data_IF_178098885619
#
_entry.id   IF_178098885619
#
_cell.length_a   1.000
_cell.length_b   1.000
_cell.length_c   1.000
_cell.angle_alpha   90.00
_cell.angle_beta   90.00
_cell.angle_gamma   90.00
#
_symmetry.space_group_name_H-M   'P 1'
#
loop_
_entity.id
_entity.type
_entity.pdbx_description
1 polymer ?
#
# COMPACT_ATOMS: atom_id res chain seq x y z
N UNK A 1 -25.88 10.80 -15.81
CA UNK A 1 -24.54 10.09 -15.68
C UNK A 1 -23.48 10.70 -16.45
N UNK A 2 -23.75 11.87 -17.25
CA UNK A 2 -22.59 12.95 -17.28
C UNK A 2 -22.09 14.03 -16.76
N UNK A 3 -22.84 13.74 -15.91
CA UNK A 3 -22.74 14.91 -14.49
C UNK A 3 -21.48 14.71 -13.65
N UNK A 4 -21.41 13.42 -13.80
CA UNK A 4 -19.57 13.02 -12.72
C UNK A 4 -18.71 12.42 -13.69
N UNK A 5 -18.56 12.73 -14.84
CA UNK A 5 -17.59 12.28 -15.93
C UNK A 5 -16.23 12.32 -15.67
N UNK A 6 -15.62 13.52 -14.63
CA UNK A 6 -14.20 13.22 -13.86
C UNK A 6 -13.59 11.82 -13.71
N UNK A 7 -14.83 11.60 -12.66
CA UNK A 7 -14.84 10.31 -12.01
C UNK A 7 -14.68 9.10 -12.79
N UNK A 8 -15.71 9.18 -13.99
CA UNK A 8 -15.53 7.83 -15.17
C UNK A 8 -14.23 7.56 -15.69
N UNK A 9 -14.10 9.06 -16.20
CA UNK A 9 -12.93 9.20 -17.16
C UNK A 9 -11.67 8.23 -16.54
N UNK A 10 -11.18 9.19 -14.92
CA UNK A 10 -10.29 8.39 -14.48
C UNK A 10 -10.08 7.19 -13.86
N UNK A 11 -10.98 6.56 -13.52
CA UNK A 11 -11.43 4.91 -13.10
C UNK A 11 -11.49 4.17 -15.07
N UNK A 12 -11.97 4.87 -15.59
CA UNK A 12 -11.37 4.01 -17.04
C UNK A 12 -9.93 4.05 -17.24
N UNK A 13 -9.56 5.21 -17.09
CA UNK A 13 -7.87 5.16 -17.63
C UNK A 13 -7.21 4.99 -16.58
N UNK A 14 -7.57 4.80 -15.27
CA UNK A 14 -6.74 3.92 -14.42
C UNK A 14 -7.01 2.20 -14.26
N UNK A 15 -8.26 2.07 -14.87
CA UNK A 15 -8.61 0.48 -15.65
C UNK A 15 -7.51 0.04 -16.39
N UNK A 16 -7.46 0.96 -17.51
CA UNK A 16 -6.75 0.96 -19.05
C UNK A 16 -5.20 0.58 -18.42
N UNK A 17 -4.87 1.71 -17.53
CA UNK A 17 -3.43 1.38 -17.56
C UNK A 17 -3.64 0.30 -16.36
N UNK A 18 -3.95 -0.12 -15.60
CA UNK A 18 -3.71 -1.20 -14.84
C UNK A 18 -3.35 -2.84 -16.02
N UNK A 19 -4.81 -2.74 -17.11
CA UNK A 19 -4.61 -3.52 -17.96
C UNK A 19 -3.63 -3.59 -18.89
N UNK A 20 -3.48 -2.98 -19.72
CA UNK A 20 -1.96 -2.33 -19.78
C UNK A 20 -0.68 -3.08 -19.63
N UNK A 21 -0.39 -2.41 -18.18
CA UNK A 21 0.69 -2.82 -17.36
C UNK A 21 1.11 -4.11 -17.23
N UNK A 22 -0.14 -4.96 -17.13
CA UNK A 22 0.04 -6.12 -16.32
C UNK A 22 -0.20 -6.96 -17.62
N UNK A 23 -1.21 -6.78 -19.03
CA UNK A 23 -0.88 -7.35 -19.89
C UNK A 23 0.64 -7.88 -20.52
N UNK A 24 1.44 -6.80 -20.30
CA UNK A 24 3.01 -6.52 -20.97
C UNK A 24 3.83 -7.68 -19.74
N UNK A 25 3.75 -7.44 -19.14
CA UNK A 25 4.60 -8.46 -18.20
C UNK A 25 4.10 -9.06 -16.87
N UNK A 26 3.09 -9.96 -16.65
CA UNK A 26 2.51 -10.76 -15.48
C UNK A 26 3.67 -11.46 -15.56
N UNK A 27 3.75 -12.47 -14.17
CA UNK A 27 4.93 -13.26 -13.59
C UNK A 27 4.87 -14.62 -14.89
N UNK A 28 5.19 -14.20 -15.86
CA UNK A 28 5.61 -15.11 -16.66
C UNK A 28 6.71 -16.41 -17.02
N UNK A 29 6.97 -17.44 -16.72
CA UNK A 29 7.61 -18.20 -16.42
C UNK A 29 8.75 -18.32 -17.91
N UNK A 30 8.59 -17.68 -18.96
CA UNK A 30 9.24 -17.92 -20.20
C UNK A 30 10.06 -16.69 -20.93
N UNK A 31 11.12 -16.85 -21.21
CA UNK A 31 12.12 -15.60 -21.76
C UNK A 31 12.40 -14.30 -21.46
N UNK A 32 11.41 -13.33 -21.43
CA UNK A 32 11.44 -12.42 -21.33
C UNK A 32 10.25 -11.21 -20.37
N UNK A 33 9.38 -12.16 -19.29
CA UNK A 33 9.32 -12.15 -17.70
C UNK A 33 10.21 -10.72 -17.01
N UNK A 34 9.62 -10.33 -16.10
CA UNK A 34 11.10 -9.90 -15.39
C UNK A 34 11.34 -10.91 -14.59
N UNK A 35 12.75 -10.98 -14.85
CA UNK A 35 13.71 -12.30 -14.25
C UNK A 35 13.40 -12.90 -12.82
N UNK A 36 13.07 -13.93 -12.93
CA UNK A 36 11.78 -14.37 -11.75
C UNK A 36 12.20 -13.79 -10.31
N UNK A 37 11.52 -13.45 -9.86
CA UNK A 37 11.42 -13.11 -7.58
C UNK A 37 11.72 -14.62 -7.23
N UNK A 38 12.48 -14.68 -6.84
CA UNK A 38 13.07 -16.34 -6.38
C UNK A 38 12.18 -16.38 -4.65
N UNK A 39 12.10 -17.16 -3.92
CA UNK A 39 10.99 -17.50 -2.83
C UNK A 39 12.60 -16.81 -1.91
N UNK A 40 13.64 -17.07 -2.13
CA UNK A 40 14.88 -16.08 -1.32
C UNK A 40 14.34 -14.71 -1.37
N UNK A 41 14.19 -13.84 -2.32
CA UNK A 41 13.94 -12.46 -2.48
C UNK A 41 12.88 -11.89 -1.48
N UNK A 42 12.05 -12.48 -0.94
CA UNK A 42 11.14 -12.61 -0.35
C UNK A 42 11.58 -12.76 1.15
N UNK A 43 11.92 -14.41 1.48
CA UNK A 43 12.64 -14.76 2.66
C UNK A 43 13.88 -13.81 3.19
N UNK A 44 14.93 -13.72 2.68
CA UNK A 44 16.05 -13.36 2.68
C UNK A 44 16.15 -11.94 2.71
N UNK A 45 16.83 -11.80 4.14
CA UNK A 45 17.62 -9.99 4.43
C UNK A 45 18.54 -9.75 3.84
N UNK A 46 18.93 -8.19 3.37
CA UNK A 46 19.79 -7.63 2.55
C UNK A 46 20.70 -6.70 3.57
N UNK A 47 19.99 -6.40 5.01
CA UNK A 47 20.57 -5.96 6.04
C UNK A 47 21.15 -5.85 7.21
N UNK A 48 19.94 -7.76 7.55
CA UNK A 48 20.44 -8.05 8.74
C UNK A 48 20.19 -9.69 8.76
N UNK A 49 19.57 -10.75 9.82
CA UNK A 49 19.51 -12.01 9.27
C UNK A 49 17.85 -12.36 9.26
N UNK A 50 18.22 -13.51 8.07
CA UNK A 50 17.01 -14.23 8.06
C UNK A 50 15.34 -13.77 9.34
N UNK A 51 16.04 -13.98 10.32
CA UNK A 51 15.44 -14.43 11.55
C UNK A 51 15.33 -13.03 12.01
N UNK A 52 16.10 -11.89 11.78
CA UNK A 52 15.50 -10.55 11.74
C UNK A 52 14.15 -9.85 10.97
N UNK A 53 14.53 -10.29 10.28
CA UNK A 53 13.01 -9.92 8.89
C UNK A 53 12.05 -10.71 9.56
N UNK A 54 12.25 -12.17 9.73
CA UNK A 54 10.81 -13.15 10.41
C UNK A 54 10.53 -12.17 11.74
N UNK A 55 11.15 -12.45 12.58
CA UNK A 55 10.54 -11.31 14.00
C UNK A 55 9.51 -9.68 13.71
N UNK A 56 10.26 -9.10 12.74
CA UNK A 56 9.71 -8.04 12.22
C UNK A 56 8.21 -8.27 11.72
N UNK A 57 8.88 -9.02 10.15
CA UNK A 57 7.07 -9.31 9.67
C UNK A 57 6.25 -9.84 10.79
N UNK A 58 6.35 -10.57 11.42
CA UNK A 58 5.78 -11.37 12.73
C UNK A 58 4.76 -10.57 13.68
N UNK A 59 5.77 -10.06 14.13
CA UNK A 59 5.10 -8.30 15.14
C UNK A 59 4.32 -7.05 14.74
N UNK A 60 5.00 -6.96 12.98
CA UNK A 60 3.89 -6.00 12.06
C UNK A 60 1.87 -6.75 11.68
N UNK A 61 2.76 -8.15 11.28
CA UNK A 61 1.74 -8.73 11.43
C UNK A 61 0.68 -8.84 12.10
N UNK A 62 1.26 -9.45 13.45
CA UNK A 62 -0.08 -9.40 14.69
C UNK A 62 -0.15 -8.13 15.20
N UNK A 63 0.59 -7.20 15.49
CA UNK A 63 0.34 -5.70 15.45
C UNK A 63 -1.03 -5.09 14.82
N UNK A 64 -0.63 -5.43 13.57
CA UNK A 64 -1.82 -4.80 12.42
C UNK A 64 -2.78 -5.20 12.97
N UNK A 65 -3.10 -6.27 12.38
CA UNK A 65 -4.24 -7.60 12.70
C UNK A 65 -5.02 -7.29 14.40
N UNK A 66 -3.75 -6.65 15.45
CA UNK A 66 -4.52 -6.41 16.75
C UNK A 66 -5.63 -5.00 16.50
N UNK A 67 -4.61 -4.32 15.85
CA UNK A 67 -5.01 -2.46 15.52
C UNK A 67 -6.12 -2.67 14.49
N UNK A 68 -6.06 -3.04 14.11
CA UNK A 68 -7.58 -3.20 13.06
C UNK A 68 -8.51 -4.29 13.40
N UNK A 69 -8.41 -5.21 13.80
CA UNK A 69 -9.23 -5.86 14.90
C UNK A 69 -10.15 -5.09 16.16
N UNK A 70 -9.38 -5.06 16.99
CA UNK A 70 -9.86 -3.47 17.83
C UNK A 70 -10.47 -2.26 17.60
N UNK A 71 -10.59 -1.84 15.91
CA UNK A 71 -11.47 -0.75 15.08
C UNK A 71 -12.65 -1.13 14.97
N UNK A 72 -11.97 -2.87 14.78
CA UNK A 72 -13.58 -3.61 14.07
C UNK A 72 -14.83 -3.40 15.08
N UNK A 73 -14.06 -3.88 16.17
CA UNK A 73 -14.91 -4.29 17.36
C UNK A 73 -15.45 -2.81 17.88
N UNK A 74 -14.79 -2.19 17.88
CA UNK A 74 -15.40 -0.69 18.69
C UNK A 74 -16.15 0.40 17.80
N UNK A 75 -15.78 0.29 16.65
CA UNK A 75 -16.65 0.67 15.45
C UNK A 75 -17.90 0.18 14.88
N UNK A 76 -17.87 -1.58 14.75
CA UNK A 76 -18.18 -2.01 14.19
C UNK A 76 -17.84 -2.11 12.27
N UNK A 77 -18.48 -2.60 11.76
CA UNK A 77 -18.21 -2.68 10.14
C UNK A 77 -18.39 -1.65 9.34
N UNK A 78 -18.93 -0.83 9.97
CA UNK A 78 -18.99 0.56 8.99
C UNK A 78 -17.71 1.39 8.80
N UNK A 79 -16.56 1.02 9.79
CA UNK A 79 -15.09 1.56 9.14
C UNK A 79 -14.67 0.92 7.66
N UNK A 80 -15.51 -0.37 6.92
CA UNK A 80 -14.95 -0.96 6.01
C UNK A 80 -15.50 0.08 4.82
N UNK A 81 -16.07 0.69 4.96
CA UNK A 81 -16.37 1.47 3.84
C UNK A 81 -15.11 2.56 3.75
N UNK A 82 -13.96 2.88 3.96
CA UNK A 82 -12.89 3.85 3.89
C UNK A 82 -11.69 2.98 3.15
N UNK A 83 -10.99 3.56 2.69
CA UNK A 83 -9.61 3.54 1.64
C UNK A 83 -9.02 3.08 2.57
N UNK A 84 -8.81 3.88 3.31
CA UNK A 84 -7.90 4.10 4.40
C UNK A 84 -7.78 2.19 4.97
N UNK A 85 -9.05 1.82 5.87
CA UNK A 85 -9.07 1.13 6.67
C UNK A 85 -8.58 -0.48 5.39
N UNK A 86 -9.26 0.07 4.23
CA UNK A 86 -8.79 -1.05 3.16
C UNK A 86 -7.21 -1.76 2.80
N UNK A 87 -6.53 0.04 3.08
CA UNK A 87 -5.04 -0.06 2.98
C UNK A 87 -4.41 -1.14 3.95
N UNK A 88 -5.05 -0.47 5.28
CA UNK A 88 -4.52 -1.25 6.77
C UNK A 88 -4.91 -2.68 6.50
N UNK A 89 -5.50 -3.36 6.04
CA UNK A 89 -5.90 -4.97 5.90
C UNK A 89 -5.24 -5.42 4.84
N UNK A 90 -4.59 -4.18 3.75
CA UNK A 90 -4.03 -4.86 2.17
C UNK A 90 -2.56 -5.21 3.22
N UNK A 91 -1.93 -4.34 3.73
CA UNK A 91 -0.88 -4.07 4.71
C UNK A 91 -0.61 -5.34 5.60
N UNK A 92 -2.05 -5.47 6.24
CA UNK A 92 -1.63 -7.02 7.34
C UNK A 92 -1.60 -8.03 6.45
N UNK A 93 -2.35 -8.37 5.18
CA UNK A 93 -2.79 -9.88 4.66
C UNK A 93 -1.06 -9.41 3.79
N UNK A 94 -0.46 -8.32 4.05
CA UNK A 94 0.99 -8.72 3.12
C UNK A 94 2.18 -9.53 4.33
N UNK A 95 2.16 -8.61 5.50
CA UNK A 95 2.89 -9.06 6.61
C UNK A 95 2.50 -10.67 6.93
N UNK A 96 1.75 -11.07 7.27
CA UNK A 96 1.28 -11.84 7.20
C UNK A 96 1.60 -13.10 5.98
N UNK A 97 1.29 -12.90 4.96
CA UNK A 97 1.88 -13.20 3.71
C UNK A 97 3.62 -13.53 3.78
N UNK A 98 4.43 -12.30 3.90
CA UNK A 98 5.55 -11.99 3.94
C UNK A 98 6.38 -12.98 5.15
N UNK A 99 5.73 -13.11 6.45
CA UNK A 99 5.59 -13.59 7.22
C UNK A 99 6.04 -15.27 6.87
N UNK A 100 4.58 -15.98 6.51
CA UNK A 100 4.75 -16.94 6.09
C UNK A 100 5.79 -17.56 4.96
N UNK A 101 6.03 -16.66 3.82
CA UNK A 101 7.14 -17.03 2.94
C UNK A 101 8.66 -16.94 3.30
N UNK A 102 8.89 -16.08 4.05
CA UNK A 102 10.11 -16.28 5.73
C UNK A 102 10.28 -17.46 6.36
N UNK A 103 9.13 -18.07 7.12
CA UNK A 103 9.23 -19.42 7.82
C UNK A 103 9.47 -20.53 6.38
N UNK A 104 8.76 -20.31 5.51
CA UNK A 104 9.18 -21.06 4.12
C UNK A 104 10.53 -21.12 3.90
N UNK A 105 10.97 -20.20 3.96
CA UNK A 105 12.34 -20.10 3.14
C UNK A 105 13.81 -20.76 4.06
N UNK A 106 13.17 -20.26 5.64
CA UNK A 106 14.12 -20.34 6.05
C UNK A 106 14.31 -22.36 6.51
N UNK A 107 12.85 -22.97 6.54
CA UNK A 107 12.58 -24.79 6.62
C UNK A 107 13.63 -24.77 5.57
N UNK A 108 13.93 -24.65 4.44
CA UNK A 108 14.33 -24.94 3.25
C UNK A 108 16.11 -25.16 3.75
N UNK A 109 16.63 -26.70 3.53
CA UNK A 109 18.24 -26.55 4.13
C UNK A 109 18.95 -26.12 2.88
N UNK A 110 18.16 -26.68 1.77
CA UNK A 110 19.51 -25.54 0.76
C UNK A 110 18.37 -23.84 0.24
N UNK A 111 19.46 -23.14 -0.06
CA UNK A 111 19.34 -21.80 -0.62
C UNK A 111 18.45 -22.13 -2.23
N UNK A 112 17.51 -22.36 -2.42
CA UNK A 112 16.80 -22.71 -3.35
C UNK A 112 16.52 -21.36 -4.13
N UNK A 113 17.11 -20.83 -5.46
CA UNK A 113 16.99 -20.11 -5.97
C UNK A 113 15.88 -20.13 -7.01
N UNK A 114 14.38 -20.98 -6.66
CA UNK A 114 13.51 -21.64 -6.97
C UNK A 114 12.81 -20.58 -7.40
N UNK A 115 12.09 -20.07 -9.03
CA UNK A 115 10.95 -19.09 -8.28
C UNK A 115 10.00 -19.26 -7.77
N UNK A 116 9.32 -17.72 -7.10
CA UNK A 116 8.54 -17.53 -6.11
C UNK A 116 7.27 -18.44 -6.20
N UNK A 117 7.44 -19.35 -5.03
CA UNK A 117 5.82 -20.45 -5.06
C UNK A 117 4.20 -19.42 -4.91
N UNK A 118 3.55 -19.45 -4.89
CA UNK A 118 2.16 -18.72 -4.49
C UNK A 118 2.07 -17.51 -3.58
N UNK A 119 2.58 -18.06 -2.47
CA UNK A 119 2.53 -16.99 -1.52
C UNK A 119 3.75 -16.08 -1.47
N UNK A 120 4.67 -16.22 -1.92
CA UNK A 120 6.11 -15.17 -2.67
C UNK A 120 5.52 -14.34 -3.41
N UNK A 121 5.05 -14.80 -4.65
CA UNK A 121 4.13 -13.70 -5.37
C UNK A 121 3.25 -13.33 -5.15
N UNK A 122 2.28 -13.71 -4.16
CA UNK A 122 1.30 -12.54 -3.67
C UNK A 122 2.14 -11.85 -2.61
N UNK A 123 2.63 -11.89 -1.48
CA UNK A 123 3.77 -10.90 -1.19
C UNK A 123 4.79 -9.87 -1.52
N UNK A 124 5.00 -10.07 -2.61
CA UNK A 124 5.41 -9.54 -3.43
C UNK A 124 4.86 -8.48 -4.23
N UNK A 125 3.41 -8.26 -4.79
CA UNK A 125 2.31 -7.93 -5.28
C UNK A 125 1.87 -7.16 -4.41
N UNK A 126 1.56 -7.43 -3.13
CA UNK A 126 1.31 -7.05 -2.06
C UNK A 126 2.09 -5.87 -1.61
N UNK A 127 3.62 -6.57 -1.26
CA UNK A 127 4.69 -5.14 -0.94
C UNK A 127 4.55 -3.88 -1.81
N UNK A 128 4.30 -4.15 -3.04
CA UNK A 128 4.47 -2.94 -4.28
C UNK A 128 3.40 -2.15 -4.26
N UNK A 129 2.36 -3.33 -3.82
CA UNK A 129 1.18 -2.49 -3.64
C UNK A 129 1.26 -1.14 -2.44
N UNK A 130 1.56 -1.84 -1.53
CA UNK A 130 1.38 -1.27 0.14
C UNK A 130 2.85 0.05 -0.24
N UNK A 131 3.51 -0.55 -0.65
CA UNK A 131 5.19 0.44 -0.90
C UNK A 131 4.57 1.70 -1.19
N UNK A 132 3.73 1.94 -2.39
CA UNK A 132 3.21 3.24 -2.55
C UNK A 132 1.95 3.31 -1.89
N UNK A 133 0.88 2.91 -1.30
CA UNK A 133 -0.16 3.28 -1.05
C UNK A 133 -0.25 3.74 0.25
N UNK A 134 0.92 3.65 1.52
CA UNK A 134 0.64 3.92 2.66
C UNK A 134 1.32 5.55 2.00
N UNK A 135 1.96 6.09 1.23
CA UNK A 135 2.38 7.02 0.83
C UNK A 135 1.25 8.11 0.83
N UNK A 136 0.13 7.43 -0.21
CA UNK A 136 -0.70 8.19 -0.77
C UNK A 136 -1.77 8.44 0.39
N UNK A 137 -2.10 7.57 1.60
CA UNK A 137 -3.40 6.98 2.06
C UNK A 137 -2.69 8.54 3.90
N UNK A 138 -1.65 8.90 3.54
CA UNK A 138 -0.73 9.29 4.86
C UNK A 138 -0.66 10.69 4.40
N UNK A 139 -0.54 11.29 2.97
CA UNK A 139 -0.44 12.33 2.30
C UNK A 139 -1.98 12.52 2.61
N UNK A 140 -2.62 12.27 1.17
CA UNK A 140 -3.99 12.62 1.80
C UNK A 140 -4.34 12.74 2.81
N UNK A 141 -4.70 11.97 3.78
CA UNK A 141 -5.26 11.95 5.21
C UNK A 141 -4.72 13.65 5.91
N UNK A 142 -3.49 13.62 6.11
CA UNK A 142 -2.56 14.47 6.65
C UNK A 142 -2.61 16.05 6.21
N UNK A 143 -2.52 16.57 4.69
CA UNK A 143 -2.36 17.03 3.91
C UNK A 143 -3.12 17.75 3.15
N UNK A 144 -4.44 16.63 3.26
CA UNK A 144 -5.77 17.37 2.61
C UNK A 144 -6.97 17.07 3.18
N UNK A 145 -7.22 15.55 3.52
CA UNK A 145 -8.44 15.51 4.74
C UNK A 145 -8.43 15.96 5.90
N UNK A 146 -7.58 16.49 6.61
CA UNK A 146 -7.35 16.92 8.02
C UNK A 146 -7.41 18.73 7.99
N UNK A 147 -7.00 19.09 7.38
CA UNK A 147 -7.07 20.62 6.62
C UNK A 147 -8.71 20.89 6.08
N UNK A 148 -9.47 19.99 5.56
CA UNK A 148 -10.10 20.20 4.98
C UNK A 148 -11.34 19.61 5.70
N UNK A 149 -11.48 18.89 6.77
CA UNK A 149 -12.48 18.65 7.51
C UNK A 149 -12.23 19.35 9.40
N UNK A 150 -11.18 20.02 9.44
CA UNK A 150 -10.61 20.61 10.84
C UNK A 150 -10.92 22.37 10.42
N UNK A 151 -11.64 22.60 9.25
CA UNK A 151 -11.25 23.99 8.88
C UNK A 151 -13.07 24.08 8.98
N UNK A 152 -13.59 23.58 9.18
CA UNK A 152 -15.47 23.88 9.23
C UNK A 152 -15.47 24.87 10.12
N UNK A 153 -16.66 25.79 10.04
CA UNK A 153 -17.03 26.65 10.82
C UNK A 153 -17.83 26.16 12.03
N UNK A 154 -18.33 25.41 12.08
CA UNK A 154 -19.12 24.27 13.09
C UNK A 154 -18.13 23.02 14.17
N UNK A 155 -17.76 24.12 15.16
CA UNK A 155 -16.68 23.73 16.27
C UNK A 155 -17.22 22.25 16.68
N UNK A 156 -18.06 21.98 16.71
CA UNK A 156 -18.76 20.50 17.20
C UNK A 156 -17.83 19.53 16.53
N UNK A 157 -18.44 20.03 15.03
CA UNK A 157 -18.00 19.16 13.72
C UNK A 157 -16.60 18.73 13.50
N UNK A 158 -15.94 20.11 13.82
CA UNK A 158 -14.29 20.09 14.02
C UNK A 158 -14.23 19.12 15.26
N UNK A 159 -14.54 19.41 16.10
CA UNK A 159 -14.18 18.32 17.26
C UNK A 159 -14.08 16.96 17.38
N UNK A 160 -15.61 16.61 16.95
CA UNK A 160 -15.98 15.39 16.50
C UNK A 160 -14.84 14.43 15.35
N UNK A 161 -14.65 15.69 14.12
CA UNK A 161 -12.74 14.92 13.10
C UNK A 161 -11.82 14.75 13.79
N UNK A 162 -11.79 16.19 14.41
CA UNK A 162 -10.23 15.78 15.77
C UNK A 162 -10.43 14.74 15.92
N UNK A 163 -11.41 14.18 17.22
CA UNK A 163 -11.09 13.06 17.28
C UNK A 163 -11.25 11.66 17.09
N UNK A 164 -11.54 11.44 15.78
CA UNK A 164 -11.63 10.68 14.36
C UNK A 164 -9.45 10.60 14.14
N UNK A 165 -9.46 11.72 13.92
CA UNK A 165 -8.24 12.21 13.64
C UNK A 165 -6.65 11.92 14.33
N UNK A 166 -7.29 12.10 15.74
CA UNK A 166 -6.34 12.24 16.36
C UNK A 166 -5.92 11.36 17.98
N UNK A 167 -5.92 9.92 17.31
CA UNK A 167 -6.51 8.98 18.37
C UNK A 167 -4.91 8.35 17.89
N UNK A 168 -4.97 6.57 18.61
CA UNK A 168 -3.72 5.93 19.00
C UNK A 168 -4.15 5.12 17.28
N UNK A 169 -5.44 4.66 16.70
CA UNK A 169 -6.11 3.69 15.46
C UNK A 169 -4.98 4.92 14.19
N UNK A 170 -5.69 5.63 14.00
CA UNK A 170 -4.89 6.71 13.18
C UNK A 170 -3.76 7.14 13.46
N UNK A 171 -3.09 7.19 14.11
CA UNK A 171 -1.51 7.49 13.94
C UNK A 171 -0.87 5.83 13.17
N UNK A 172 -1.67 5.02 13.80
CA UNK A 172 -0.83 3.73 13.38
C UNK A 172 -1.26 3.65 11.96
N UNK A 173 -2.48 3.91 11.44
CA UNK A 173 -2.83 3.72 10.13
C UNK A 173 -2.40 5.29 8.98
N UNK A 174 -2.27 6.07 9.24
CA UNK A 174 -1.31 6.98 9.05
C UNK A 174 -0.45 8.00 9.08
N UNK A 175 0.96 6.79 9.75
CA UNK A 175 1.91 7.30 10.38
C UNK A 175 3.08 6.13 10.20
N UNK A 176 2.61 4.57 11.53
CA UNK A 176 3.00 3.61 11.51
C UNK A 176 2.93 2.44 10.28
N UNK A 177 2.14 2.64 9.36
CA UNK A 177 1.97 1.63 8.25
C UNK A 177 3.37 2.27 7.20
N UNK A 178 3.36 3.56 7.17
CA UNK A 178 4.76 4.36 6.70
C UNK A 178 6.16 3.78 7.17
N UNK A 179 6.20 3.82 8.20
CA UNK A 179 7.72 3.31 9.43
C UNK A 179 7.46 2.04 8.93
N UNK A 180 6.70 0.60 9.09
CA UNK A 180 6.52 -0.26 8.35
C UNK A 180 6.99 -0.82 7.40
N UNK A 181 6.35 0.13 6.55
CA UNK A 181 6.74 -0.04 4.97
C UNK A 181 8.23 0.42 4.88
N UNK A 182 9.11 1.34 5.88
CA UNK A 182 10.03 1.98 5.37
C UNK A 182 11.22 0.77 5.92
N UNK A 183 10.92 0.35 6.67
CA UNK A 183 11.59 -1.01 7.91
C UNK A 183 11.79 -2.30 6.85
N UNK A 184 10.52 -2.67 6.06
CA UNK A 184 10.24 -3.98 5.18
C UNK A 184 11.50 -3.38 4.42
N UNK A 185 11.48 -2.16 3.64
CA UNK A 185 12.15 -1.75 2.21
C UNK A 185 13.09 -1.77 2.91
N UNK A 186 14.07 -1.59 4.06
CA UNK A 186 15.26 -1.76 4.26
C UNK A 186 15.95 -2.84 5.10
N UNK A 187 14.85 -3.62 4.97
CA UNK A 187 15.10 -5.12 5.89
C UNK A 187 15.45 -6.34 4.49
N UNK A 188 14.22 -6.07 3.19
CA UNK A 188 14.03 -7.25 2.73
C UNK A 188 14.78 -7.52 1.05
N UNK A 189 14.67 -7.82 0.12
CA UNK A 189 15.50 -8.35 -0.63
C UNK A 189 14.60 -8.13 -1.93
N UNK A 190 13.11 -7.52 -2.07
CA UNK A 190 12.19 -7.79 -3.22
C UNK A 190 12.75 -6.62 -3.76
N UNK A 191 12.93 -7.21 -5.22
CA UNK A 191 13.11 -6.05 -6.79
C UNK A 191 12.34 -5.54 -7.00
N UNK A 192 12.54 -4.24 -7.12
CA UNK A 192 11.32 -3.33 -8.14
C UNK A 192 11.13 -3.76 -8.77
N UNK A 193 9.67 -3.75 -9.24
CA UNK A 193 8.88 -4.28 -10.64
C UNK A 193 8.04 -3.03 -11.03
N UNK A 194 8.48 -2.30 -11.86
CA UNK A 194 7.60 -1.35 -12.59
C UNK A 194 6.03 -1.64 -12.94
N UNK A 195 6.16 -2.42 -13.68
CA UNK A 195 4.48 -2.84 -13.92
C UNK A 195 3.71 -3.03 -12.74
N UNK A 196 3.95 -3.18 -11.39
CA UNK A 196 3.45 -3.40 -10.29
C UNK A 196 2.76 -2.29 -10.21
N UNK A 197 2.72 -1.50 -10.72
CA UNK A 197 1.67 -0.09 -10.53
C UNK A 197 0.22 -0.65 -11.06
N UNK A 198 0.47 -1.21 -12.52
CA UNK A 198 -0.41 -2.17 -12.36
C UNK A 198 -1.54 -2.69 -11.47
N UNK A 199 -1.06 -3.34 -10.38
CA UNK A 199 -1.23 -3.74 -9.28
C UNK A 199 -2.01 -2.71 -8.48
N UNK A 200 -1.61 -1.18 -8.32
CA UNK A 200 -1.14 -0.22 -7.15
C UNK A 200 -2.87 0.52 -7.86
N UNK A 201 -2.50 0.83 -9.43
CA UNK A 201 -4.07 0.94 -10.30
C UNK A 201 -4.97 0.16 -10.14
N UNK A 202 -5.43 -1.02 -10.49
CA UNK A 202 -6.43 -2.05 -10.19
C UNK A 202 -6.91 -1.61 -8.87
N UNK A 203 -6.41 -1.77 -7.65
CA UNK A 203 -6.74 -1.52 -6.29
C UNK A 203 -7.45 -0.26 -6.05
N UNK A 204 -7.18 0.72 -6.60
CA UNK A 204 -7.43 2.25 -6.77
C UNK A 204 -8.66 2.21 -7.40
N UNK A 205 -8.43 1.30 -8.69
CA UNK A 205 -10.38 1.56 -9.20
C UNK A 205 -11.30 0.60 -8.79
N UNK A 206 -10.66 -0.45 -7.89
CA UNK A 206 -11.82 -1.75 -7.35
C UNK A 206 -11.95 -0.41 -5.94
N UNK A 207 -11.34 0.60 -5.33
CA UNK A 207 -12.22 1.32 -4.30
C UNK A 207 -13.01 2.69 -5.11
N UNK A 208 -12.10 3.00 -6.25
CA UNK A 208 -13.14 3.95 -7.18
C UNK A 208 -14.84 3.64 -7.38
N UNK A 209 -15.01 2.33 -7.95
CA UNK A 209 -16.30 1.64 -8.12
C UNK A 209 -16.87 1.36 -6.98
N UNK A 210 -16.72 1.31 -5.29
CA UNK A 210 -17.09 1.25 -4.10
C UNK A 210 -18.01 2.39 -3.86
N UNK A 211 -16.46 3.75 -4.25
CA UNK A 211 -17.25 4.85 -3.90
C UNK A 211 -18.42 5.50 -4.76
N UNK A 212 -18.62 4.79 -5.90
CA UNK A 212 -19.92 4.84 -6.90
C UNK A 212 -20.24 4.67 -6.67
N UNK A 213 -20.20 3.26 -6.43
CA UNK A 213 -21.44 2.47 -5.22
C UNK A 213 -22.39 3.00 -4.33
N UNK A 214 -21.44 3.54 -3.29
CA UNK A 214 -22.02 3.91 -2.37
C UNK A 214 -22.35 5.03 -2.42
N UNK A 215 -21.93 6.25 -3.34
CA UNK A 215 -22.91 7.07 -3.79
C UNK A 215 -24.37 6.99 -4.19
N UNK A 216 -24.47 5.61 -4.82
CA UNK A 216 -25.82 5.97 -5.50
C UNK A 216 -26.61 4.30 -4.47
N UNK A 217 -26.26 4.39 -3.31
CA UNK A 217 -26.52 3.88 -2.18
C UNK A 217 -27.31 5.15 -1.37
N UNK A 218 -26.00 5.52 -0.74
CA UNK A 218 -26.19 6.52 -0.13
C UNK A 218 -26.47 7.81 0.25
N UNK A 219 -26.63 8.47 -0.96
CA UNK A 219 -26.87 9.62 -2.08
C UNK A 219 -25.68 10.69 -1.47
N UNK A 220 -23.97 10.24 -0.93
CA UNK A 220 -22.68 11.13 -0.66
C UNK A 220 -22.18 10.21 -0.77
N UNK A 221 -20.95 10.97 -1.14
CA UNK A 221 -19.59 10.53 -1.57
C UNK A 221 -18.66 10.63 -0.29
N UNK A 222 -17.96 9.37 -0.15
CA UNK A 222 -17.47 9.11 1.50
C UNK A 222 -16.37 10.41 1.77
N UNK A 223 -15.49 11.11 0.77
CA UNK A 223 -14.72 11.87 0.90
C UNK A 223 -14.80 13.16 0.01
N UNK A 224 -14.61 14.13 1.19
CA UNK A 224 -15.25 15.60 0.08
C UNK A 224 -14.38 15.89 -0.56
N UNK A 225 -13.20 15.81 -0.89
CA UNK A 225 -12.47 15.31 -1.97
C UNK A 225 -12.85 14.56 -3.09
N UNK A 226 -13.26 13.83 -3.02
CA UNK A 226 -13.32 13.08 -4.37
C UNK A 226 -15.45 13.07 -4.58
N UNK A 227 -16.02 14.14 -3.64
CA UNK A 227 -17.37 14.26 -4.26
C UNK A 227 -17.26 15.39 -5.84
N UNK A 228 -17.57 14.28 -6.60
CA UNK A 228 -17.87 14.93 -7.90
C UNK A 228 -18.51 16.09 -8.28
N UNK A 229 -19.50 16.37 -7.41
CA UNK A 229 -20.36 17.13 -7.95
C UNK A 229 -19.66 18.70 -7.48
N UNK A 230 -18.63 18.60 -7.27
CA UNK A 230 -17.67 20.13 -6.92
C UNK A 230 -17.24 20.62 -8.13
N UNK A 231 -16.64 21.63 -8.55
CA UNK A 231 -16.39 22.19 -10.16
C UNK A 231 -14.79 21.64 -10.23
N UNK A 232 -13.97 21.93 -8.61
CA UNK A 232 -13.28 21.42 -9.14
C UNK A 232 -12.93 19.64 -9.11
N UNK A 233 -13.82 19.29 -8.91
CA UNK A 233 -13.37 17.26 -9.05
C UNK A 233 -12.38 16.93 -10.11
N UNK A 234 -12.47 17.41 -10.94
CA UNK A 234 -11.67 17.27 -12.07
C UNK A 234 -10.04 17.05 -11.91
N UNK A 235 -9.56 18.51 -11.06
CA UNK A 235 -8.63 18.26 -10.44
C UNK A 235 -8.10 17.37 -9.64
N UNK A 236 -8.86 16.94 -8.51
CA UNK A 236 -8.75 15.86 -7.12
C UNK A 236 -8.70 14.73 -8.02
N UNK A 237 -9.47 14.43 -9.24
CA UNK A 237 -9.31 13.24 -9.94
C UNK A 237 -8.58 12.93 -10.70
N UNK A 238 -7.74 13.87 -11.51
CA UNK A 238 -6.61 13.66 -11.89
C UNK A 238 -5.51 13.77 -10.79
N UNK A 239 -5.40 14.57 -9.95
CA UNK A 239 -4.39 14.31 -8.68
C UNK A 239 -4.37 13.03 -8.06
N UNK A 240 -5.55 12.33 -8.13
CA UNK A 240 -5.65 10.96 -7.57
C UNK A 240 -4.64 10.33 -8.35
N UNK A 241 -4.99 10.42 -9.70
CA UNK A 241 -4.49 9.40 -10.53
C UNK A 241 -2.58 9.63 -10.64
N UNK A 242 -2.21 11.02 -10.82
CA UNK A 242 -0.87 11.09 -10.57
C UNK A 242 -0.23 11.25 -9.28
N UNK A 243 -0.73 10.80 -8.28
CA UNK A 243 -0.05 10.89 -7.08
C UNK A 243 0.47 9.41 -7.08
N UNK A 244 -0.49 7.97 -7.55
CA UNK A 244 0.09 7.03 -7.67
C UNK A 244 1.51 6.69 -8.45
N UNK A 245 1.73 7.65 -9.77
CA UNK A 245 2.66 7.65 -10.63
C UNK A 245 4.04 8.34 -9.85
N UNK A 246 3.44 9.68 -9.33
CA UNK A 246 4.54 9.76 -8.00
C UNK A 246 4.99 9.11 -7.08
N UNK A 247 4.28 8.28 -6.33
CA UNK A 247 4.88 7.50 -4.90
C UNK A 247 5.56 6.31 -5.57
N UNK A 248 4.75 5.80 -6.51
CA UNK A 248 5.35 4.83 -7.01
C UNK A 248 7.25 5.10 -7.53
N UNK A 249 6.89 6.20 -8.15
CA UNK A 249 8.60 6.92 -8.60
C UNK A 249 9.40 7.23 -7.20
N UNK A 250 8.93 7.46 -6.38
CA UNK A 250 9.11 7.79 -4.60
C UNK A 250 9.95 6.43 -4.39
N UNK A 251 9.13 5.52 -4.16
CA UNK A 251 9.21 3.75 -4.01
C UNK A 251 10.68 3.63 -4.53
N UNK A 252 10.60 3.63 -6.40
CA UNK A 252 11.70 3.41 -6.97
C UNK A 252 12.81 3.83 -6.72
N UNK A 253 12.59 5.13 -6.20
CA UNK A 253 14.05 6.58 -5.88
C UNK A 253 14.40 5.52 -4.50
N UNK A 254 13.59 5.13 -3.42
CA UNK A 254 14.06 4.81 -1.92
C UNK A 254 15.04 3.10 -2.29
N UNK A 255 14.18 2.35 -3.45
CA UNK A 255 15.08 1.28 -3.96
C UNK A 255 16.18 1.51 -4.11
N UNK A 256 16.44 2.55 -5.15
CA UNK A 256 17.53 2.59 -6.08
C UNK A 256 18.72 3.13 -4.65
N UNK A 257 18.11 3.90 -3.88
CA UNK A 257 19.39 4.61 -2.68
C UNK A 257 19.76 3.32 -1.63
N UNK A 258 19.07 2.30 -1.61
CA UNK A 258 18.81 1.43 -0.65
C UNK A 258 20.28 0.53 -0.93
N UNK A 259 19.84 -0.05 -3.07
CA UNK A 259 20.61 -0.75 -3.65
C UNK A 259 21.96 -0.18 -3.37
N UNK A 260 22.55 1.14 -3.40
CA UNK A 260 23.73 2.12 -3.06
C UNK A 260 24.22 1.85 -2.48
N UNK A 261 23.48 1.86 -1.16
CA UNK A 261 23.67 1.92 0.63
C UNK A 261 24.83 0.63 0.44
N UNK A 262 23.93 -0.10 0.29
CA UNK A 262 24.00 -1.93 0.85
C UNK A 262 25.53 -2.10 0.72
N UNK A 263 26.42 -1.86 -0.28
CA UNK A 263 27.99 -2.26 -0.20
C UNK A 263 28.63 -1.90 0.70
N UNK A 264 27.96 -0.82 1.50
CA UNK A 264 29.06 -0.20 2.50
C UNK A 264 28.67 -0.30 3.98
N UNK A 265 27.22 -1.11 3.85
CA UNK A 265 27.06 -1.44 5.06
C UNK A 265 27.49 -3.28 5.34
N UNK A 266 27.02 -3.83 4.53
CA UNK A 266 27.73 -5.08 4.37
C UNK A 266 29.37 -4.95 4.64
N UNK A 267 29.95 -4.07 4.27
CA UNK A 267 31.61 -4.23 4.94
C UNK A 267 31.82 -3.86 6.07
N UNK A 268 30.68 -2.64 6.55
CA UNK A 268 31.04 -2.32 8.26
C UNK A 268 30.85 -3.68 8.96
N UNK A 269 29.35 -4.62 8.62
CA UNK A 269 29.22 -5.54 9.17
C UNK A 269 30.22 -7.17 9.42
N UNK A 270 30.93 -6.70 8.48
CA UNK A 270 32.70 -7.89 8.48
C UNK A 270 33.58 -7.28 9.25
N UNK A 271 33.90 -6.16 9.56
CA UNK A 271 34.93 -5.67 10.12
C UNK A 271 34.61 -5.82 12.37
N UNK A 272 33.37 -5.62 12.01
CA UNK A 272 32.39 -6.07 14.05
C UNK A 272 33.05 -7.52 14.14
#
# INVERSE_FOLDING_TARGET
MLEFWPVYFVEAAGFGQAAWLLSKRPWNPSRQGAKDATNEAVSASSTGSPRLLLAFRAFVAVWSLVVGGRQLLAKGPIVLKFYTVWNWWLMTAFFWLAAAASIQGQMKKSVSSSTANRVGRAAIILYHMNSTTVWIVDVLCWALLVPMLTSDPDQQLVAFWKSQFYNFTSYNMHAANAVFMLLELALNRIPFYPYMLGYVGLWSTIYGLWSITHYFIFGRWLYPFLDAAKPWAAFCYLGIFLVHWIFTGIHLGLHRLKMRLAPALNLQLKID
#
